data_IF_863890897948
#
_entry.id   IF_863890897948
#
_cell.length_a   1.000
_cell.length_b   1.000
_cell.length_c   1.000
_cell.angle_alpha   90.00
_cell.angle_beta   90.00
_cell.angle_gamma   90.00
#
_symmetry.space_group_name_H-M   'P 1'
#
loop_
_entity.id
_entity.type
_entity.pdbx_description
1 polymer ?
#
# COMPACT_ATOMS: atom_id res chain seq x y z
N UNK A 1 -18.93 6.36 26.02
CA UNK A 1 -17.70 6.77 26.78
C UNK A 1 -17.18 8.00 25.47
N UNK A 2 -16.59 9.35 26.39
CA UNK A 2 -16.57 10.24 25.21
C UNK A 2 -14.89 9.60 24.56
N UNK A 3 -14.65 9.49 23.86
CA UNK A 3 -13.30 8.97 22.93
C UNK A 3 -12.75 10.85 23.30
N UNK A 4 -11.52 10.41 24.29
CA UNK A 4 -10.82 11.88 24.48
C UNK A 4 -9.73 11.67 22.94
N UNK A 5 -10.45 12.70 22.10
CA UNK A 5 -9.94 12.74 20.73
C UNK A 5 -8.26 13.47 21.29
N UNK A 6 -7.49 12.61 20.68
CA UNK A 6 -5.99 13.46 20.41
C UNK A 6 -5.46 14.71 20.29
N UNK A 7 -5.55 15.62 21.16
CA UNK A 7 -5.37 17.15 21.70
C UNK A 7 -4.64 17.93 20.86
N UNK A 8 -3.94 18.30 20.02
CA UNK A 8 -2.70 18.94 18.92
C UNK A 8 -2.27 20.18 20.06
N UNK A 9 -3.37 20.96 20.97
CA UNK A 9 -2.40 21.96 21.92
C UNK A 9 -1.34 21.56 23.11
N UNK A 10 -1.15 20.46 23.28
CA UNK A 10 -0.10 19.72 24.08
C UNK A 10 1.25 19.63 22.82
N UNK A 11 1.48 19.60 22.28
CA UNK A 11 2.16 19.13 21.01
C UNK A 11 2.61 20.20 20.22
N UNK A 12 3.46 21.29 20.18
CA UNK A 12 4.01 22.15 19.46
C UNK A 12 4.40 21.16 18.27
N UNK A 13 4.97 20.19 17.59
CA UNK A 13 5.68 19.78 16.85
C UNK A 13 4.15 19.57 15.63
N UNK A 14 3.22 18.82 16.52
CA UNK A 14 1.99 18.68 15.49
C UNK A 14 1.25 19.63 15.31
N UNK A 15 1.01 20.45 16.40
CA UNK A 15 0.80 22.02 15.85
C UNK A 15 1.26 22.68 15.16
N UNK A 16 2.97 23.13 14.81
CA UNK A 16 3.38 23.34 13.79
C UNK A 16 3.51 22.88 12.50
N UNK A 17 3.27 21.59 12.39
CA UNK A 17 2.78 20.68 11.22
C UNK A 17 1.57 21.04 10.78
N UNK A 18 0.23 21.41 11.47
CA UNK A 18 -0.84 21.80 10.86
C UNK A 18 -0.86 23.00 10.10
N UNK A 19 0.22 23.79 10.86
CA UNK A 19 -0.09 25.43 10.29
C UNK A 19 0.59 24.87 9.10
N UNK A 20 1.79 24.64 9.15
CA UNK A 20 3.38 24.74 7.75
C UNK A 20 2.21 23.90 6.35
N UNK A 21 1.12 22.67 6.71
CA UNK A 21 0.34 22.23 5.85
C UNK A 21 -0.55 23.14 4.97
N UNK A 22 -0.68 24.08 6.16
CA UNK A 22 -1.79 25.13 5.00
C UNK A 22 -1.22 26.13 4.04
N UNK A 23 0.13 25.99 4.13
CA UNK A 23 1.25 26.59 2.86
C UNK A 23 1.69 25.12 2.09
N UNK A 24 1.56 24.44 2.74
CA UNK A 24 2.19 22.96 1.78
C UNK A 24 4.01 22.80 2.17
N UNK A 25 4.55 21.99 1.90
CA UNK A 25 5.81 21.80 1.92
C UNK A 25 6.15 21.87 0.16
N UNK A 26 7.57 22.16 0.03
CA UNK A 26 8.39 22.23 -0.85
C UNK A 26 8.62 21.16 -1.98
N UNK A 27 7.67 21.50 -3.61
CA UNK A 27 7.77 20.71 -4.04
C UNK A 27 8.59 20.23 -5.58
N UNK A 28 9.83 19.03 -5.29
CA UNK A 28 10.93 19.28 -6.33
C UNK A 28 10.04 18.84 -7.51
N UNK A 29 10.14 19.38 -9.11
CA UNK A 29 9.54 18.46 -10.52
C UNK A 29 10.57 17.30 -10.55
N UNK A 30 11.42 17.07 -9.78
CA UNK A 30 11.87 15.61 -10.23
C UNK A 30 11.58 15.15 -9.13
N UNK A 31 11.34 13.56 -9.05
CA UNK A 31 11.19 12.95 -8.05
C UNK A 31 12.00 12.38 -7.14
N UNK A 32 13.23 12.06 -7.33
CA UNK A 32 14.19 12.17 -6.15
C UNK A 32 14.36 12.29 -4.99
N UNK A 33 14.58 13.75 -4.83
CA UNK A 33 14.74 14.35 -3.54
C UNK A 33 13.67 13.39 -2.57
N UNK A 34 12.28 13.71 -2.80
CA UNK A 34 11.47 13.05 -2.48
C UNK A 34 11.49 11.46 -1.62
N UNK A 35 11.67 11.17 -3.17
CA UNK A 35 11.93 9.19 -2.59
C UNK A 35 13.00 9.41 -1.79
N UNK A 36 14.24 9.67 -1.85
CA UNK A 36 15.02 10.11 -0.74
C UNK A 36 14.83 9.70 1.05
N UNK A 37 14.14 11.15 0.88
CA UNK A 37 13.47 11.56 2.34
C UNK A 37 12.62 10.36 2.67
N UNK A 38 11.36 9.40 1.46
CA UNK A 38 10.99 8.57 1.85
C UNK A 38 11.95 7.23 2.35
N UNK A 39 12.13 6.88 1.73
CA UNK A 39 13.31 5.68 1.94
C UNK A 39 14.08 6.18 3.17
N UNK A 40 14.78 7.19 3.27
CA UNK A 40 15.40 7.35 4.92
C UNK A 40 14.33 7.15 5.87
N UNK A 41 13.23 7.53 5.72
CA UNK A 41 12.13 7.40 6.79
C UNK A 41 12.04 6.24 7.08
N UNK A 42 11.44 5.35 6.06
CA UNK A 42 11.88 3.61 6.48
C UNK A 42 12.94 3.11 7.04
N UNK A 43 14.20 3.71 6.98
CA UNK A 43 15.32 3.11 7.65
C UNK A 43 15.36 3.34 8.82
N UNK A 44 15.09 4.57 9.20
CA UNK A 44 14.21 5.36 10.83
C UNK A 44 13.99 4.22 11.14
N UNK A 45 12.42 4.30 10.43
CA UNK A 45 11.45 2.82 10.78
C UNK A 45 11.65 1.90 11.17
N UNK A 46 12.36 1.04 10.29
CA UNK A 46 13.29 -0.28 10.36
C UNK A 46 14.30 0.14 12.11
N UNK A 47 14.94 0.49 12.12
CA UNK A 47 16.02 1.33 13.23
C UNK A 47 15.52 1.63 14.77
N UNK A 48 14.23 1.80 14.54
CA UNK A 48 13.78 2.00 15.93
C UNK A 48 12.89 0.93 16.50
N UNK A 49 13.00 -0.23 15.85
CA UNK A 49 12.43 -1.25 16.62
C UNK A 49 12.88 -2.20 16.91
N UNK A 50 14.51 -1.74 16.81
CA UNK A 50 15.48 -3.03 17.20
C UNK A 50 15.78 -4.45 16.43
N UNK A 51 14.45 -4.63 15.67
CA UNK A 51 14.45 -5.87 15.44
C UNK A 51 14.47 -6.33 13.34
N UNK A 52 14.42 -6.76 12.98
CA UNK A 52 14.28 -6.55 11.38
C UNK A 52 13.14 -6.12 10.91
N UNK A 53 11.96 -6.14 11.32
CA UNK A 53 10.69 -5.14 11.13
C UNK A 53 10.55 -4.01 11.09
N UNK A 54 9.76 -3.33 10.42
CA UNK A 54 9.55 -1.78 10.35
C UNK A 54 7.97 -1.08 11.48
N UNK A 55 8.59 -0.05 12.23
CA UNK A 55 7.77 0.62 12.61
C UNK A 55 6.24 0.63 12.23
N UNK A 56 5.30 0.40 12.90
CA UNK A 56 3.91 0.76 12.18
C UNK A 56 3.92 2.22 11.21
N UNK A 57 4.39 3.05 12.10
CA UNK A 57 4.01 4.87 12.60
C UNK A 57 5.49 5.34 13.29
N UNK A 58 4.99 6.63 13.05
CA UNK A 58 5.49 7.89 14.55
C UNK A 58 4.64 8.33 14.58
N UNK A 59 3.78 8.68 15.75
CA UNK A 59 2.89 9.15 16.76
C UNK A 59 3.27 10.23 16.86
N UNK A 60 3.23 11.57 16.14
CA UNK A 60 3.48 13.34 16.55
C UNK A 60 2.70 13.16 17.71
N UNK A 61 1.64 12.93 18.23
CA UNK A 61 0.55 13.19 19.37
C UNK A 61 0.50 12.21 20.05
N UNK A 62 0.52 12.10 21.22
CA UNK A 62 -0.22 10.55 22.24
C UNK A 62 -0.84 9.80 21.61
N UNK A 63 -0.95 8.46 21.11
CA UNK A 63 -1.42 7.84 20.54
C UNK A 63 -2.47 6.93 22.24
N UNK A 64 -4.31 7.09 21.85
CA UNK A 64 -3.91 6.08 22.73
C UNK A 64 -4.53 4.76 22.94
N UNK A 65 -4.25 4.79 21.54
CA UNK A 65 -4.57 3.06 21.34
C UNK A 65 -3.07 2.24 21.83
N UNK A 66 -1.89 3.16 21.37
CA UNK A 66 -0.66 2.23 21.76
C UNK A 66 -0.10 3.13 23.38
N UNK A 67 -1.04 3.78 24.20
CA UNK A 67 -0.62 4.84 24.86
C UNK A 67 1.09 5.40 24.90
N UNK A 68 1.46 5.71 23.65
CA UNK A 68 2.40 6.27 23.57
C UNK A 68 2.56 6.95 22.41
N UNK A 69 4.11 7.69 22.63
CA UNK A 69 4.42 8.65 21.53
C UNK A 69 5.59 8.33 20.74
N UNK A 70 5.42 8.92 19.91
CA UNK A 70 6.83 8.56 18.72
C UNK A 70 6.51 6.97 17.96
N UNK A 71 8.07 6.55 18.08
CA UNK A 71 7.68 5.32 16.80
C UNK A 71 6.73 4.26 17.43
N UNK A 72 6.16 3.24 16.71
CA UNK A 72 4.85 2.42 17.24
C UNK A 72 6.09 0.87 17.13
N UNK A 73 5.05 -0.27 17.48
CA UNK A 73 6.27 -1.27 17.56
C UNK A 73 5.89 -2.00 15.88
N UNK A 74 7.21 -3.00 15.60
CA UNK A 74 6.89 -3.57 14.68
C UNK A 74 5.79 -3.80 14.00
N UNK A 75 5.47 -3.77 12.39
CA UNK A 75 3.85 -4.30 12.25
C UNK A 75 4.65 -5.86 11.51
N UNK A 76 4.22 -6.38 11.28
CA UNK A 76 4.52 -7.94 10.03
C UNK A 76 3.68 -7.67 8.74
N UNK A 77 2.51 -7.48 8.74
CA UNK A 77 1.46 -6.82 7.73
C UNK A 77 2.66 -5.89 6.53
N UNK A 78 2.95 -4.76 7.22
CA UNK A 78 3.39 -3.74 6.27
C UNK A 78 4.62 -4.10 5.96
N UNK A 79 5.61 -5.04 6.99
CA UNK A 79 6.71 -5.40 6.70
C UNK A 79 7.09 -5.67 5.61
N UNK A 80 6.47 -7.06 5.13
CA UNK A 80 5.73 -7.47 4.16
C UNK A 80 6.32 -6.89 2.62
N UNK A 81 5.12 -5.98 2.34
CA UNK A 81 5.01 -5.45 1.63
C UNK A 81 6.30 -4.31 1.15
N UNK A 82 6.81 -3.93 2.44
CA UNK A 82 7.75 -3.01 1.81
C UNK A 82 9.04 -3.38 1.87
N UNK A 83 9.34 -4.38 2.33
CA UNK A 83 10.31 -5.57 1.58
C UNK A 83 10.45 -5.48 0.03
N UNK A 84 9.40 -5.82 -1.42
CA UNK A 84 10.36 -5.56 -2.25
C UNK A 84 10.39 -3.86 -2.83
N UNK A 85 9.51 -2.97 -2.10
CA UNK A 85 9.96 -1.69 -2.58
C UNK A 85 11.33 -1.44 -2.40
N UNK A 86 11.92 -1.91 -1.29
CA UNK A 86 13.54 -1.77 -1.15
C UNK A 86 14.37 -2.47 -1.52
N UNK A 87 14.08 -3.52 -2.07
CA UNK A 87 15.05 -4.09 -2.91
C UNK A 87 14.53 -3.45 -4.90
N UNK A 88 13.14 -3.42 -5.00
CA UNK A 88 13.78 -2.25 -6.19
C UNK A 88 14.37 -0.77 -6.04
N UNK A 89 14.03 -0.38 -4.95
CA UNK A 89 15.22 0.96 -4.62
C UNK A 89 16.76 0.38 -4.10
N UNK A 90 16.99 -0.17 -3.61
CA UNK A 90 18.58 -1.04 -4.08
C UNK A 90 18.72 -1.02 -5.32
N UNK A 91 18.30 -1.70 -5.98
CA UNK A 91 18.74 -2.07 -7.40
C UNK A 91 18.59 -0.21 -8.47
N UNK A 92 17.90 0.28 -7.82
CA UNK A 92 17.72 1.61 -9.02
C UNK A 92 18.64 2.54 -8.54
N UNK A 93 18.77 2.60 -7.18
CA UNK A 93 19.63 3.65 -6.79
C UNK A 93 21.27 3.11 -6.42
N UNK A 94 21.54 2.24 -7.00
CA UNK A 94 22.85 1.46 -6.46
C UNK A 94 22.78 1.48 -5.19
N UNK A 95 22.00 1.34 -3.61
CA UNK A 95 21.89 1.02 -2.45
C UNK A 95 21.88 -0.20 -2.25
N UNK A 96 22.72 -0.99 -1.73
CA UNK A 96 22.82 -2.44 -1.93
C UNK A 96 22.53 -2.43 -0.06
N UNK A 97 22.76 -1.38 0.86
CA UNK A 97 22.24 -1.59 2.29
C UNK A 97 20.77 -1.44 2.67
N UNK A 98 19.86 -1.10 1.67
CA UNK A 98 18.70 -1.06 1.22
C UNK A 98 18.25 -2.74 1.04
N UNK A 99 18.94 -3.33 0.13
CA UNK A 99 18.63 -4.55 -0.28
C UNK A 99 19.31 -5.64 0.99
N UNK A 100 19.99 -5.53 1.65
CA UNK A 100 20.50 -5.75 3.15
C UNK A 100 19.55 -5.75 3.99
N UNK A 101 18.81 -4.50 4.20
CA UNK A 101 16.96 -4.15 4.96
C UNK A 101 16.46 -4.66 4.89
N UNK A 102 16.00 -5.04 3.35
CA UNK A 102 14.81 -5.62 2.79
C UNK A 102 15.33 -7.40 3.33
N UNK A 103 16.52 -7.99 3.56
CA UNK A 103 16.60 -9.62 3.51
C UNK A 103 16.54 -9.83 4.91
N UNK A 104 17.42 -8.78 5.74
CA UNK A 104 16.87 -8.65 7.38
C UNK A 104 15.09 -8.51 7.64
N UNK A 105 14.58 -8.08 7.28
CA UNK A 105 13.08 -7.82 7.09
C UNK A 105 12.46 -9.34 6.89
N UNK A 106 12.82 -9.92 5.60
CA UNK A 106 12.50 -10.99 5.38
C UNK A 106 12.46 -12.34 5.89
N UNK A 107 13.76 -12.21 7.03
CA UNK A 107 14.08 -12.86 7.85
C UNK A 107 13.50 -12.87 8.91
N UNK A 108 13.35 -12.00 9.20
CA UNK A 108 12.20 -11.40 10.82
C UNK A 108 11.09 -12.33 10.41
N UNK A 109 10.46 -11.90 9.08
CA UNK A 109 8.52 -12.18 9.11
C UNK A 109 9.25 -14.12 9.36
N UNK A 110 10.00 -14.48 8.74
CA UNK A 110 9.77 -16.05 8.88
C UNK A 110 10.19 -16.52 10.42
N UNK A 111 11.12 -15.96 10.77
CA UNK A 111 10.85 -16.15 12.26
C UNK A 111 9.81 -15.93 13.20
N UNK A 112 8.74 -14.98 12.44
CA UNK A 112 7.66 -14.47 13.71
C UNK A 112 6.17 -15.60 12.73
N UNK A 113 6.72 -16.33 11.61
CA UNK A 113 5.58 -16.99 10.72
C UNK A 113 4.81 -17.57 11.89
N UNK A 114 3.26 -17.76 12.26
CA UNK A 114 2.80 -19.17 13.26
C UNK A 114 2.79 -20.32 12.14
N UNK A 115 2.62 -21.47 13.46
CA UNK A 115 2.47 -22.80 13.19
C UNK A 115 1.64 -23.38 11.95
N UNK A 116 0.38 -22.59 12.07
CA UNK A 116 -0.43 -22.50 10.85
C UNK A 116 0.30 -21.81 9.84
N UNK A 117 1.24 -21.49 9.35
CA UNK A 117 1.29 -21.08 8.07
C UNK A 117 0.96 -19.07 8.33
N UNK A 118 0.46 -18.82 8.99
CA UNK A 118 -0.20 -17.76 8.97
C UNK A 118 0.95 -16.60 9.37
N UNK A 119 0.66 -15.39 9.02
CA UNK A 119 1.24 -14.30 9.68
C UNK A 119 -0.29 -13.57 10.69
N UNK A 120 0.66 -13.16 11.95
CA UNK A 120 -0.37 -12.50 12.86
C UNK A 120 -0.57 -10.94 12.30
N UNK A 121 -2.16 -10.85 12.60
CA UNK A 121 -2.90 -9.44 12.72
C UNK A 121 -2.19 -8.62 13.76
N UNK A 122 -2.78 -7.10 13.54
CA UNK A 122 -1.63 -6.04 14.22
C UNK A 122 0.06 -6.26 14.88
N UNK A 123 0.13 -5.37 15.20
CA UNK A 123 1.86 -5.30 15.75
C UNK A 123 2.33 -5.81 16.72
N UNK A 124 3.60 -6.05 16.64
CA UNK A 124 4.27 -6.60 17.60
C UNK A 124 4.02 -6.40 19.09
N UNK A 125 3.46 -7.54 20.42
CA UNK A 125 3.35 -6.49 21.69
C UNK A 125 1.69 -7.14 21.99
N UNK A 126 0.99 -7.45 20.59
CA UNK A 126 -0.50 -7.03 20.73
C UNK A 126 -0.68 -9.06 20.79
N UNK A 127 -1.83 -9.03 21.48
CA UNK A 127 -2.20 -10.48 21.62
C UNK A 127 -2.45 -11.46 19.88
N UNK A 128 -1.73 -12.54 19.95
CA UNK A 128 -1.42 -12.84 18.18
C UNK A 128 -2.86 -13.79 17.96
N UNK A 129 -2.96 -13.19 16.84
CA UNK A 129 -4.33 -13.96 16.06
C UNK A 129 -3.60 -14.13 14.15
N UNK A 130 -4.03 -15.54 13.80
CA UNK A 130 -3.79 -15.31 12.33
C UNK A 130 -4.87 -14.64 11.55
N UNK A 131 -4.23 -14.07 10.66
CA UNK A 131 -5.04 -12.87 9.59
C UNK A 131 -4.63 -13.45 7.98
N UNK A 132 -5.64 -13.50 7.61
CA UNK A 132 -5.45 -13.46 5.90
C UNK A 132 -5.00 -12.76 5.39
N UNK A 133 -5.46 -11.55 5.56
CA UNK A 133 -4.93 -10.18 4.88
C UNK A 133 -3.10 -9.96 4.77
N UNK A 134 -2.96 -10.11 6.52
CA UNK A 134 -1.28 -10.27 6.46
C UNK A 134 -0.61 -11.28 6.33
N UNK A 135 -1.59 -11.96 5.72
CA UNK A 135 -0.79 -13.13 5.70
C UNK A 135 -0.09 -12.38 4.23
N UNK A 136 -1.72 -12.98 3.12
CA UNK A 136 -1.29 -12.27 1.92
C UNK A 136 -0.25 -11.18 1.34
N UNK A 137 -0.18 -10.08 2.51
CA UNK A 137 0.72 -8.95 2.37
C UNK A 137 2.26 -9.82 2.67
N UNK A 138 2.32 -10.60 3.05
CA UNK A 138 3.77 -10.61 3.78
C UNK A 138 4.51 -11.71 2.30
N UNK A 139 3.44 -12.48 2.08
CA UNK A 139 4.02 -12.97 0.15
C UNK A 139 4.41 -12.59 -0.38
N UNK A 140 4.25 -11.29 -0.74
CA UNK A 140 4.82 -9.90 -1.64
C UNK A 140 6.33 -9.91 -1.43
N UNK A 141 6.52 -9.91 0.20
CA UNK A 141 8.17 -10.07 0.76
C UNK A 141 8.74 -11.45 0.11
N UNK A 142 8.27 -12.13 1.03
CA UNK A 142 8.90 -13.50 1.17
C UNK A 142 9.10 -13.92 -0.37
N UNK A 143 8.50 -13.85 -1.96
CA UNK A 143 8.41 -14.32 -2.97
C UNK A 143 9.60 -13.17 -3.69
N UNK A 144 9.36 -11.92 -3.33
CA UNK A 144 10.99 -10.57 -3.80
C UNK A 144 11.81 -11.41 -3.23
N UNK A 145 12.47 -11.46 -1.79
CA UNK A 145 13.61 -12.24 -1.03
C UNK A 145 14.10 -13.73 -1.46
N UNK A 146 12.72 -14.51 -2.05
CA UNK A 146 12.82 -15.57 -2.71
C UNK A 146 13.70 -15.34 -4.19
N UNK A 147 13.19 -14.42 -4.67
CA UNK A 147 13.60 -14.19 -6.01
C UNK A 147 14.81 -13.23 -6.09
N UNK A 148 15.39 -12.54 -5.10
CA UNK A 148 16.60 -11.97 -4.63
C UNK A 148 17.63 -12.95 -4.51
N UNK A 149 17.92 -13.73 -3.52
CA UNK A 149 18.66 -14.67 -2.66
C UNK A 149 18.28 -16.02 -3.33
N UNK A 150 17.46 -16.56 -4.30
CA UNK A 150 17.25 -18.19 -3.82
C UNK A 150 17.02 -19.13 -2.88
N UNK A 151 17.39 -18.10 -1.90
CA UNK A 151 17.17 -19.38 -0.77
C UNK A 151 15.44 -19.85 -0.23
N UNK A 152 16.02 -20.81 -0.36
CA UNK A 152 14.68 -21.80 0.03
C UNK A 152 14.34 -21.70 1.09
N UNK A 153 14.75 -21.05 2.10
CA UNK A 153 13.96 -20.50 3.51
C UNK A 153 12.25 -19.58 2.95
N UNK A 154 12.50 -18.69 2.13
CA UNK A 154 11.86 -17.89 1.88
C UNK A 154 10.46 -18.47 1.26
N UNK A 155 10.75 -19.56 -0.14
CA UNK A 155 10.41 -20.01 -0.80
C UNK A 155 9.70 -21.08 -0.02
N UNK A 156 9.96 -21.75 1.07
CA UNK A 156 9.06 -22.43 2.09
C UNK A 156 8.16 -21.71 3.30
N UNK A 157 8.66 -20.55 4.16
CA UNK A 157 7.58 -19.73 4.19
C UNK A 157 6.11 -19.45 3.65
N UNK A 158 6.76 -18.64 2.50
CA UNK A 158 5.66 -18.63 1.39
C UNK A 158 4.41 -19.91 0.79
N UNK A 159 5.04 -21.11 0.65
CA UNK A 159 4.41 -21.90 0.66
C UNK A 159 3.74 -22.52 1.37
N UNK A 160 3.96 -22.16 2.98
CA UNK A 160 3.34 -22.30 4.35
C UNK A 160 2.14 -21.21 4.50
N UNK A 161 2.28 -20.19 4.16
CA UNK A 161 1.52 -19.15 4.13
C UNK A 161 0.24 -19.36 3.06
N UNK A 162 0.55 -19.44 1.83
CA UNK A 162 -0.19 -19.76 0.63
C UNK A 162 -1.08 -21.30 0.87
N UNK A 163 -0.67 -22.07 1.47
CA UNK A 163 -1.50 -23.10 2.12
C UNK A 163 -2.61 -23.11 3.01
N UNK A 164 -2.01 -21.98 4.14
CA UNK A 164 -3.21 -21.22 5.05
C UNK A 164 -4.06 -20.40 4.08
N UNK A 165 -3.71 -19.69 3.31
CA UNK A 165 -4.81 -18.90 2.86
C UNK A 165 -5.71 -19.81 1.94
N UNK A 166 -5.20 -21.19 1.26
CA UNK A 166 -5.90 -21.88 0.28
C UNK A 166 -7.01 -22.29 1.16
N UNK A 167 -6.36 -22.96 2.54
CA UNK A 167 -7.59 -23.69 3.68
C UNK A 167 -8.50 -22.87 4.13
N UNK A 168 -8.21 -21.43 4.29
CA UNK A 168 -9.17 -20.36 4.59
C UNK A 168 -10.20 -19.93 3.80
N UNK A 169 -9.74 -20.57 2.48
CA UNK A 169 -10.90 -19.82 1.33
C UNK A 169 -12.03 -20.50 1.68
N UNK A 170 -13.29 -20.16 1.76
CA UNK A 170 -14.47 -20.75 1.36
C UNK A 170 -14.85 -21.10 -0.17
N UNK A 171 -15.62 -22.43 -0.05
CA UNK A 171 -16.02 -23.07 -0.97
C UNK A 171 -16.68 -22.12 -2.18
N UNK A 172 -17.55 -20.95 -1.93
CA UNK A 172 -17.85 -19.24 -3.04
C UNK A 172 -16.30 -18.68 -3.58
N UNK A 173 -15.26 -18.80 -3.22
CA UNK A 173 -14.47 -17.79 -3.12
C UNK A 173 -13.90 -17.17 -2.83
N UNK A 174 -14.71 -16.68 -1.19
CA UNK A 174 -14.44 -15.65 -0.43
C UNK A 174 -13.65 -16.03 0.98
N UNK A 175 -12.82 -14.97 1.20
CA UNK A 175 -12.38 -15.44 2.94
C UNK A 175 -13.59 -14.77 3.76
N UNK A 176 -14.29 -15.78 4.70
CA UNK A 176 -14.91 -15.06 5.87
C UNK A 176 -14.60 -15.29 7.11
N UNK A 177 -13.32 -16.48 6.68
CA UNK A 177 -12.72 -17.00 8.32
C UNK A 177 -11.13 -16.90 7.95
N UNK A 178 -10.34 -16.71 9.00
CA UNK A 178 -9.40 -16.68 9.37
C UNK A 178 -8.81 -14.60 9.44
N UNK A 179 -9.64 -14.02 9.20
CA UNK A 179 -9.89 -12.60 9.42
C UNK A 179 -9.33 -12.26 10.74
N UNK A 180 -8.82 -10.98 10.64
CA UNK A 180 -7.92 -10.55 12.08
C UNK A 180 -9.04 -10.36 12.92
N UNK A 181 -8.97 -10.28 14.12
CA UNK A 181 -10.13 -9.66 15.12
C UNK A 181 -10.01 -7.86 14.96
N UNK A 182 -9.48 -7.40 14.55
CA UNK A 182 -9.54 -5.51 13.68
C UNK A 182 -10.01 -5.89 12.83
N UNK A 183 -10.68 -7.03 11.84
CA UNK A 183 -11.34 -6.46 10.56
C UNK A 183 -13.30 -6.89 11.08
N UNK A 184 -13.93 -6.48 9.99
CA UNK A 184 -15.21 -6.76 10.13
C UNK A 184 -15.02 -7.81 9.14
N UNK A 185 -15.26 -9.00 9.47
CA UNK A 185 -15.73 -10.44 8.68
C UNK A 185 -16.64 -10.26 7.16
N UNK A 186 -17.43 -8.87 7.76
CA UNK A 186 -18.18 -8.61 5.99
C UNK A 186 -17.76 -7.86 5.18
N UNK A 187 -16.56 -7.37 5.90
CA UNK A 187 -16.11 -6.31 5.17
C UNK A 187 -14.99 -6.56 4.28
N UNK A 188 -14.64 -7.77 3.54
CA UNK A 188 -13.50 -8.42 3.43
C UNK A 188 -13.16 -8.49 2.10
N UNK A 189 -14.07 -7.59 0.91
CA UNK A 189 -13.20 -7.72 -0.77
C UNK A 189 -12.12 -6.96 -0.83
N UNK A 190 -11.56 -6.45 -0.34
CA UNK A 190 -10.28 -5.65 0.06
C UNK A 190 -9.11 -6.59 -0.01
N UNK A 191 -9.75 -8.34 0.41
CA UNK A 191 -8.85 -9.38 -0.14
C UNK A 191 -8.52 -9.94 -0.89
N UNK A 192 -8.84 -9.41 -2.31
CA UNK A 192 -8.71 -9.51 -3.59
C UNK A 192 -7.38 -9.46 -3.75
N UNK A 193 -6.44 -8.36 -2.91
CA UNK A 193 -5.18 -8.15 -2.74
C UNK A 193 -4.19 -9.20 -2.35
N UNK A 194 -4.54 -10.57 -1.30
CA UNK A 194 -4.74 -11.38 -1.02
C UNK A 194 -4.28 -12.40 -2.46
N UNK A 195 -5.91 -11.97 -2.75
CA UNK A 195 -5.29 -13.34 -4.01
C UNK A 195 -4.21 -13.17 -4.88
N UNK A 196 -4.04 -11.68 -5.32
CA UNK A 196 -2.91 -11.03 -5.77
C UNK A 196 -1.73 -12.08 -5.40
N UNK A 197 -1.27 -11.78 -4.20
CA UNK A 197 -0.44 -12.42 -3.72
C UNK A 197 -0.38 -14.24 -3.74
N UNK A 198 -1.27 -14.44 -3.55
CA UNK A 198 -1.46 -15.31 -3.59
C UNK A 198 -1.06 -16.53 -5.29
N UNK A 199 -1.47 -15.38 -6.45
CA UNK A 199 -1.30 -15.87 -7.89
C UNK A 199 0.08 -15.89 -8.20
N UNK A 200 0.79 -14.61 -7.57
CA UNK A 200 2.14 -14.58 -7.61
C UNK A 200 3.06 -15.49 -6.85
N UNK A 201 2.49 -16.57 -5.98
CA UNK A 201 2.95 -17.41 -5.00
C UNK A 201 2.79 -18.74 -5.98
N UNK A 202 1.59 -18.75 -6.47
CA UNK A 202 1.47 -20.19 -7.62
C UNK A 202 2.19 -20.09 -8.70
N UNK A 203 2.03 -18.99 -9.15
CA UNK A 203 2.98 -18.86 -10.74
C UNK A 203 4.81 -19.09 -9.92
N UNK A 204 5.20 -18.18 -8.78
CA UNK A 204 6.84 -18.73 -8.78
C UNK A 204 7.46 -20.06 -8.11
N UNK A 205 6.50 -20.18 -7.42
CA UNK A 205 6.70 -21.65 -6.61
C UNK A 205 6.16 -23.05 -7.29
N UNK A 206 5.41 -23.02 -8.77
CA UNK A 206 5.06 -24.13 -9.55
C UNK A 206 3.89 -24.67 -9.13
N UNK A 207 2.96 -24.26 -8.00
CA UNK A 207 1.88 -24.39 -7.31
C UNK A 207 0.64 -23.98 -8.10
N UNK A 208 -0.13 -24.65 -8.64
CA UNK A 208 -0.92 -24.41 -9.82
C UNK A 208 -2.42 -24.08 -8.81
N UNK A 209 -2.34 -25.17 -7.76
CA UNK A 209 -3.54 -24.98 -6.88
C UNK A 209 -3.38 -23.23 -6.40
N UNK A 210 -2.53 -22.64 -5.97
CA UNK A 210 -2.51 -21.51 -5.05
C UNK A 210 -3.18 -20.41 -6.27
N UNK A 211 -3.16 -21.00 -7.75
CA UNK A 211 -3.47 -19.32 -9.14
C UNK A 211 -4.44 -20.03 -8.84
N UNK A 212 -4.88 -20.80 -9.32
CA UNK A 212 -6.62 -21.65 -8.58
C UNK A 212 -7.31 -20.85 -7.91
N UNK A 213 -6.75 -21.08 -6.36
CA UNK A 213 -7.29 -20.35 -5.68
C UNK A 213 -7.67 -18.86 -5.72
N UNK A 214 -6.46 -17.99 -6.16
CA UNK A 214 -6.47 -16.87 -6.61
C UNK A 214 -7.70 -16.45 -7.58
N UNK A 215 -7.81 -16.91 -8.44
CA UNK A 215 -8.41 -16.90 -9.51
C UNK A 215 -9.80 -17.30 -9.10
N UNK A 216 -10.54 -18.00 -8.47
CA UNK A 216 -11.33 -18.51 -7.50
C UNK A 216 -12.24 -16.79 -6.79
N UNK A 217 -11.19 -16.45 -5.93
CA UNK A 217 -11.35 -15.54 -5.17
C UNK A 217 -11.80 -14.55 -6.35
N UNK A 218 -11.06 -14.45 -7.11
CA UNK A 218 -10.95 -12.76 -7.71
C UNK A 218 -12.58 -12.81 -8.77
N UNK A 219 -12.77 -13.89 -9.39
CA UNK A 219 -13.77 -14.24 -10.06
C UNK A 219 -15.14 -13.56 -9.13
N UNK A 220 -14.92 -14.42 -8.07
CA UNK A 220 -16.01 -14.42 -6.75
C UNK A 220 -16.41 -13.04 -6.55
N UNK A 221 -15.35 -12.03 -6.47
CA UNK A 221 -15.54 -10.57 -6.27
C UNK A 221 -16.01 -9.54 -7.22
N UNK A 222 -15.24 -10.28 -8.49
CA UNK A 222 -16.17 -9.54 -9.48
C UNK A 222 -17.57 -9.66 -9.99
N UNK A 223 -18.08 -10.63 -9.39
CA UNK A 223 -19.73 -11.43 -9.25
C UNK A 223 -20.61 -9.90 -8.48
N UNK A 224 -19.77 -9.60 -7.66
CA UNK A 224 -20.54 -8.47 -6.18
C UNK A 224 -19.81 -7.26 -6.70
N UNK A 225 -18.61 -6.87 -7.47
CA UNK A 225 -18.52 -5.85 -8.08
C UNK A 225 -19.98 -5.09 -9.12
N UNK A 226 -20.42 -4.19 -8.42
CA UNK A 226 -21.43 -3.21 -9.42
C UNK A 226 -21.13 -2.57 -10.79
N UNK A 227 -21.92 -3.01 -11.70
CA UNK A 227 -21.76 -2.32 -13.30
C UNK A 227 -21.13 -0.85 -13.33
N UNK A 228 -21.14 -0.26 -12.27
CA UNK A 228 -20.34 1.02 -12.50
C UNK A 228 -18.85 0.88 -11.93
N UNK A 229 -18.40 -0.16 -11.47
CA UNK A 229 -17.01 -0.80 -10.98
C UNK A 229 -17.00 -0.45 -9.25
N UNK A 230 -18.13 -0.40 -8.80
CA UNK A 230 -18.10 0.06 -7.42
C UNK A 230 -17.74 -1.08 -6.50
N UNK A 231 -16.99 -1.21 -5.38
CA UNK A 231 -16.82 -2.74 -4.76
C UNK A 231 -17.50 -2.36 -3.49
N UNK A 232 -18.53 -3.00 -3.27
CA UNK A 232 -19.24 -3.10 -1.72
C UNK A 232 -18.35 -3.98 -0.70
N UNK A 233 -18.36 -3.96 0.65
CA UNK A 233 -17.70 -4.69 1.62
C UNK A 233 -16.21 -4.42 1.31
N UNK A 234 -15.95 -3.53 0.87
CA UNK A 234 -14.40 -2.87 0.72
C UNK A 234 -13.77 -2.15 1.70
N UNK A 235 -13.77 -2.49 3.32
CA UNK A 235 -13.56 -1.92 4.10
C UNK A 235 -13.19 -2.75 5.53
N UNK A 236 -12.34 -1.99 6.27
CA UNK A 236 -12.04 -2.47 7.88
C UNK A 236 -13.12 -2.13 8.70
N UNK A 237 -13.61 -0.71 8.81
CA UNK A 237 -14.17 -0.31 10.04
C UNK A 237 -15.64 -0.06 9.43
N UNK A 238 -15.89 0.16 8.08
CA UNK A 238 -17.38 1.23 7.83
C UNK A 238 -17.30 0.81 6.56
N UNK A 239 -17.95 -0.49 6.58
CA UNK A 239 -18.57 -0.78 5.41
C UNK A 239 -19.38 0.15 4.33
N UNK A 240 -20.45 1.00 4.85
CA UNK A 240 -21.03 1.67 4.12
C UNK A 240 -20.28 3.37 3.30
N UNK A 241 -19.08 3.61 3.94
CA UNK A 241 -17.83 4.52 3.49
C UNK A 241 -16.54 4.08 3.44
N UNK A 242 -16.62 3.08 2.66
CA UNK A 242 -14.73 2.50 2.69
C UNK A 242 -14.24 3.48 2.38
N UNK A 243 -12.90 3.55 3.72
CA UNK A 243 -11.53 4.13 3.07
C UNK A 243 -11.20 3.99 1.72
N UNK A 244 -10.75 4.88 0.97
CA UNK A 244 -10.21 4.94 -0.46
C UNK A 244 -8.64 4.03 -0.39
N UNK A 245 -8.32 3.78 0.67
CA UNK A 245 -7.09 3.00 0.63
C UNK A 245 -7.17 1.44 0.72
N UNK A 246 -8.84 1.25 1.48
CA UNK A 246 -9.20 -0.04 0.97
C UNK A 246 -9.47 -0.46 -0.23
N UNK A 247 -10.70 0.65 -0.50
CA UNK A 247 -10.43 0.46 -1.97
C UNK A 247 -9.82 0.24 -2.94
N UNK A 248 -8.51 0.97 -3.21
CA UNK A 248 -7.45 0.95 -3.71
C UNK A 248 -6.75 -0.32 -4.11
N UNK A 249 -6.84 -1.31 -2.28
CA UNK A 249 -6.59 -2.55 -1.90
C UNK A 249 -7.13 -3.47 -2.87
N UNK A 250 -8.65 -3.04 -3.09
CA UNK A 250 -9.20 -4.02 -3.87
C UNK A 250 -9.40 -3.98 -5.49
N UNK A 251 -8.96 -2.82 -6.05
CA UNK A 251 -8.92 -2.42 -7.52
C UNK A 251 -7.21 -3.15 -7.84
N UNK A 252 -6.46 -2.70 -6.91
CA UNK A 252 -5.44 -3.27 -6.89
C UNK A 252 -4.91 -4.71 -7.63
N UNK A 253 -5.46 -5.14 -6.16
CA UNK A 253 -5.91 -7.12 -6.33
C UNK A 253 -6.36 -7.59 -7.66
N UNK A 254 -7.24 -7.07 -8.48
CA UNK A 254 -8.12 -7.35 -9.42
C UNK A 254 -6.89 -7.28 -10.72
N UNK A 255 -6.47 -5.77 -10.73
CA UNK A 255 -5.40 -5.60 -11.72
C UNK A 255 -4.22 -6.58 -11.76
N UNK A 256 -3.29 -6.91 -10.66
CA UNK A 256 -2.25 -7.59 -10.52
C UNK A 256 -2.36 -8.47 -10.95
N UNK A 257 -3.52 -9.67 -9.71
CA UNK A 257 -4.44 -10.87 -10.28
C UNK A 257 -4.68 -11.09 -11.77
N UNK A 258 -5.11 -10.17 -11.69
CA UNK A 258 -6.05 -10.30 -13.72
C UNK A 258 -4.17 -10.25 -14.52
N UNK A 259 -3.41 -9.52 -14.29
CA UNK A 259 -2.08 -9.54 -14.82
C UNK A 259 -1.28 -11.16 -15.03
N UNK A 260 -1.04 -11.47 -13.51
CA UNK A 260 -0.53 -12.66 -13.59
C UNK A 260 -1.43 -14.22 -13.63
N UNK A 261 -2.53 -13.92 -13.72
CA UNK A 261 -3.57 -15.03 -14.36
C UNK A 261 -4.06 -14.71 -15.87
N UNK A 262 -3.37 -14.06 -16.41
CA UNK A 262 -3.66 -13.29 -18.06
C UNK A 262 -5.27 -13.42 -17.96
N UNK A 263 -6.28 -12.77 -17.06
CA UNK A 263 -7.76 -12.79 -17.75
C UNK A 263 -7.69 -11.11 -17.31
N UNK A 264 -7.99 -10.66 -18.75
CA UNK A 264 -8.60 -9.20 -19.08
C UNK A 264 -9.72 -8.54 -18.30
N UNK A 265 -10.51 -9.81 -18.58
CA UNK A 265 -11.65 -8.81 -17.41
C UNK A 265 -11.79 -8.91 -16.11
N UNK A 266 -11.08 -9.61 -15.21
CA UNK A 266 -10.01 -8.81 -14.18
C UNK A 266 -9.34 -7.33 -14.36
N UNK A 267 -8.76 -7.15 -15.16
CA UNK A 267 -8.05 -6.23 -15.36
C UNK A 267 -9.22 -4.85 -16.18
N UNK A 268 -10.05 -5.32 -16.64
CA UNK A 268 -11.05 -4.37 -17.21
C UNK A 268 -12.10 -4.05 -15.87
N UNK A 269 -12.38 -4.76 -14.77
CA UNK A 269 -13.38 -4.77 -13.49
C UNK A 269 -12.17 -3.53 -12.83
N UNK A 270 -11.03 -4.24 -13.02
CA UNK A 270 -9.81 -3.05 -12.40
C UNK A 270 -10.26 -1.56 -12.85
N UNK A 271 -9.79 -1.58 -14.09
CA UNK A 271 -9.95 -0.13 -14.87
C UNK A 271 -11.34 0.64 -14.94
N UNK A 272 -12.14 0.19 -14.57
CA UNK A 272 -13.85 0.88 -14.06
C UNK A 272 -13.75 1.19 -12.85
N UNK A 273 -12.92 0.73 -12.16
CA UNK A 273 -13.05 1.33 -10.61
C UNK A 273 -12.47 2.64 -10.60
N UNK A 274 -11.12 2.22 -11.54
CA UNK A 274 -10.08 3.11 -11.77
C UNK A 274 -9.88 4.08 -12.19
N UNK A 275 -11.18 4.41 -12.82
CA UNK A 275 -11.62 5.62 -13.37
C UNK A 275 -12.74 6.35 -13.40
N UNK A 276 -13.09 5.91 -12.43
CA UNK A 276 -14.42 6.60 -11.46
C UNK A 276 -13.55 7.14 -10.27
N UNK A 277 -12.14 6.83 -9.57
CA UNK A 277 -11.37 7.40 -8.80
C UNK A 277 -11.02 8.55 -9.67
N UNK A 278 -10.50 8.09 -10.57
CA UNK A 278 -9.43 8.97 -11.53
C UNK A 278 -10.41 10.32 -11.72
N UNK A 279 -11.59 10.24 -11.86
CA UNK A 279 -12.91 11.56 -12.03
C UNK A 279 -13.17 12.09 -10.80
N UNK A 280 -12.80 11.80 -9.90
CA UNK A 280 -12.91 12.25 -8.51
C UNK A 280 -11.93 13.17 -7.92
N UNK A 281 -10.47 13.41 -8.61
CA UNK A 281 -9.16 14.28 -8.34
C UNK A 281 -9.65 14.98 -8.57
N UNK A 282 -9.72 16.09 -7.82
CA UNK A 282 -9.95 17.84 -7.96
C UNK A 282 -8.66 18.46 -8.50
N UNK A 283 -9.01 19.82 -8.72
CA UNK A 283 -7.76 20.46 -9.09
C UNK A 283 -6.44 20.51 -8.43
N UNK A 284 -6.99 20.56 -7.41
CA UNK A 284 -5.80 20.37 -6.55
C UNK A 284 -4.64 19.11 -5.91
N UNK A 285 -5.52 18.23 -6.95
CA UNK A 285 -4.74 17.19 -6.95
C UNK A 285 -5.27 15.88 -6.06
N UNK A 286 -6.76 16.13 -4.88
CA UNK A 286 -6.67 15.62 -3.75
C UNK A 286 -7.71 15.01 -4.24
N UNK A 287 -8.02 13.67 -3.16
CA UNK A 287 -9.19 12.79 -3.08
C UNK A 287 -9.70 12.52 -1.82
N UNK A 288 -10.92 12.61 -2.28
CA UNK A 288 -12.05 12.17 -0.99
C UNK A 288 -11.28 10.58 -0.25
N UNK A 289 -11.29 11.31 1.29
CA UNK A 289 -10.25 9.80 2.48
C UNK A 289 -11.58 8.65 2.06
N UNK A 290 -12.98 8.82 2.09
CA UNK A 290 -13.62 7.87 2.18
C UNK A 290 -14.63 7.93 0.94
N UNK A 291 -14.92 6.88 -0.05
CA UNK A 291 -16.14 7.01 -0.56
C UNK A 291 -17.30 5.99 -0.36
N UNK A 292 -18.67 6.85 -0.84
CA UNK A 292 -19.72 5.90 -0.47
C UNK A 292 -20.42 5.05 -2.23
N UNK A 293 -21.36 4.44 -1.86
CA UNK A 293 -21.97 3.62 -3.06
C UNK A 293 -22.15 4.84 -4.21
N UNK A 294 -21.48 4.87 -5.30
CA UNK A 294 -21.94 5.49 -6.96
C UNK A 294 -20.44 6.01 -6.85
N UNK A 295 -19.94 5.91 -5.96
CA UNK A 295 -18.29 6.65 -6.30
C UNK A 295 -18.60 7.99 -5.79
N UNK A 296 -19.55 8.06 -4.53
CA UNK A 296 -19.89 9.34 -4.00
C UNK A 296 -19.03 9.74 -3.28
N UNK A 297 -18.11 11.23 -2.81
CA UNK A 297 -17.51 11.29 -1.76
C UNK A 297 -17.89 11.21 -0.44
N UNK A 298 -17.07 10.51 0.28
CA UNK A 298 -17.91 10.44 1.82
C UNK A 298 -16.70 11.09 3.20
N UNK A 299 -15.56 11.63 2.70
CA UNK A 299 -14.99 12.32 3.77
C UNK A 299 -14.54 13.61 3.24
N UNK A 300 -14.67 15.01 3.76
CA UNK A 300 -13.54 15.98 3.42
C UNK A 300 -11.85 15.96 3.83
N UNK A 301 -11.43 15.41 4.03
CA UNK A 301 -10.26 15.31 4.41
C UNK A 301 -9.58 14.27 3.26
N UNK A 302 -8.45 14.29 2.70
CA UNK A 302 -7.60 13.16 1.73
C UNK A 302 -6.91 12.04 2.62
N UNK A 303 -7.13 11.15 2.25
CA UNK A 303 -6.23 9.97 2.26
C UNK A 303 -5.41 9.98 1.37
N UNK A 304 -3.83 10.10 2.34
CA UNK A 304 -2.37 10.39 1.53
C UNK A 304 -2.40 9.00 1.15
N UNK A 305 -2.44 7.88 2.00
CA UNK A 305 -2.18 6.62 0.94
C UNK A 305 -3.15 6.02 0.32
N UNK A 306 -3.96 6.15 0.44
CA UNK A 306 -5.20 5.71 -1.28
C UNK A 306 -4.83 6.24 -2.31
N UNK A 307 -4.47 7.86 -1.94
CA UNK A 307 -4.08 8.40 -2.97
C UNK A 307 -2.66 8.36 -4.26
N UNK A 308 -1.73 7.62 -3.17
CA UNK A 308 -0.34 7.23 -3.54
C UNK A 308 -0.57 5.67 -3.83
N UNK A 309 -1.48 4.64 -3.36
CA UNK A 309 -1.75 3.76 -4.09
C UNK A 309 -2.65 3.18 -5.49
N UNK A 310 -3.89 4.53 -5.59
CA UNK A 310 -4.52 4.94 -6.79
C UNK A 310 -3.14 5.55 -8.14
N UNK A 311 -2.48 6.51 -7.30
CA UNK A 311 -1.27 6.57 -8.47
C UNK A 311 -0.72 5.32 -9.09
N UNK A 312 0.12 4.52 -8.19
CA UNK A 312 0.63 3.28 -8.08
C UNK A 312 -0.30 2.27 -9.51
N UNK A 313 -1.70 2.86 -9.40
CA UNK A 313 -2.42 1.75 -10.30
C UNK A 313 -2.74 2.28 -10.98
N UNK A 314 -2.96 3.80 -11.62
CA UNK A 314 -3.08 4.52 -12.96
C UNK A 314 -1.47 4.00 -13.65
N UNK A 315 -0.36 3.93 -13.14
CA UNK A 315 0.49 4.16 -13.63
C UNK A 315 0.87 2.56 -14.10
N UNK A 316 0.74 1.18 -13.47
CA UNK A 316 0.02 0.09 -13.94
C UNK A 316 -0.68 -0.01 -14.63
N UNK A 317 -2.02 0.76 -14.94
CA UNK A 317 -3.03 0.37 -15.98
C UNK A 317 -2.15 0.97 -17.01
N UNK A 318 -1.98 1.83 -17.38
CA UNK A 318 -0.87 2.75 -18.31
C UNK A 318 0.33 1.81 -18.85
N UNK A 319 1.23 0.80 -17.99
CA UNK A 319 2.11 0.00 -18.31
C UNK A 319 1.20 -1.65 -18.95
N UNK A 320 0.17 -1.74 -18.45
CA UNK A 320 -0.31 -2.83 -19.19
C UNK A 320 -1.48 -2.37 -20.33
N UNK A 321 -1.93 -1.64 -20.62
CA UNK A 321 -2.76 -0.97 -21.82
C UNK A 321 -1.94 -0.06 -22.52
N UNK A 322 -1.33 0.92 -22.21
CA UNK A 322 -0.58 1.49 -23.03
C UNK A 322 -1.75 2.96 -23.14
N UNK A 323 -2.95 2.75 -22.40
CA UNK A 323 -3.87 4.25 -22.74
C UNK A 323 -3.33 5.42 -21.98
N UNK A 324 -2.85 6.32 -22.82
CA UNK A 324 -2.60 7.35 -21.85
C UNK A 324 -3.65 8.44 -20.92
N UNK A 325 -4.75 8.17 -20.92
CA UNK A 325 -5.40 8.16 -19.97
C UNK A 325 -5.28 8.33 -18.23
N UNK A 326 -4.77 6.95 -18.24
CA UNK A 326 -4.13 6.58 -17.23
C UNK A 326 -2.86 7.34 -16.50
N UNK A 327 -2.66 8.22 -17.02
CA UNK A 327 -1.40 9.31 -16.51
C UNK A 327 -2.03 11.14 -16.70
N UNK A 328 -3.16 11.04 -16.72
CA UNK A 328 -4.17 12.35 -16.45
C UNK A 328 -4.01 12.67 -15.17
N UNK A 329 -4.15 11.42 -14.24
CA UNK A 329 -4.96 11.98 -12.71
C UNK A 329 -3.11 11.74 -11.89
N UNK A 330 -2.47 10.96 -12.55
CA UNK A 330 -1.07 10.84 -11.69
C UNK A 330 -0.34 12.18 -11.68
N UNK A 331 -0.21 13.33 -12.22
CA UNK A 331 0.98 13.97 -12.10
C UNK A 331 -0.24 14.69 -10.68
N UNK A 332 -1.27 15.33 -11.07
CA UNK A 332 -2.57 16.43 -10.22
C UNK A 332 -2.23 15.44 -8.57
N UNK A 333 -1.97 13.96 -8.68
CA UNK A 333 -2.09 13.66 -7.49
C UNK A 333 -0.49 13.32 -6.71
N UNK A 334 0.96 13.55 -7.52
CA UNK A 334 1.99 13.04 -6.93
C UNK A 334 2.29 14.69 -6.73
N UNK A 335 1.93 15.90 -7.30
CA UNK A 335 2.38 17.08 -7.05
C UNK A 335 1.46 17.27 -5.81
N UNK A 336 0.04 16.70 -5.29
CA UNK A 336 -0.21 16.91 -4.12
C UNK A 336 0.46 16.20 -3.00
N UNK A 337 0.25 15.10 -2.95
CA UNK A 337 1.63 14.04 -2.15
C UNK A 337 2.94 14.87 -1.80
N UNK A 338 3.53 15.05 -2.74
CA UNK A 338 5.02 15.84 -2.53
C UNK A 338 4.56 17.02 -1.55
N UNK A 339 3.55 17.61 -1.76
CA UNK A 339 3.49 18.64 -1.05
C UNK A 339 2.79 18.46 0.56
N UNK A 340 2.90 17.17 0.82
CA UNK A 340 2.07 17.02 2.07
C UNK A 340 3.59 16.56 2.73
N UNK A 341 4.85 16.23 2.07
CA UNK A 341 5.59 15.71 2.39
C UNK A 341 6.80 16.56 3.82
N UNK A 342 6.73 16.56 4.36
CA UNK A 342 8.01 17.34 5.37
C UNK A 342 9.04 16.75 5.04
N UNK A 343 10.15 17.40 4.95
CA UNK A 343 11.60 16.90 4.52
C UNK A 343 12.58 17.52 5.47
N UNK A 344 12.20 19.37 6.39
CA UNK A 344 13.08 19.74 6.75
C UNK A 344 12.80 19.64 8.57
N UNK A 345 12.03 18.56 8.62
CA UNK A 345 11.76 18.84 10.17
C UNK A 345 12.77 18.20 11.29
N UNK A 346 12.90 18.82 12.16
CA UNK A 346 14.05 18.13 13.52
C UNK A 346 13.32 17.16 13.47
N UNK A 347 12.01 16.78 13.33
CA UNK A 347 11.45 15.23 14.33
C UNK A 347 12.01 14.26 13.10
N UNK A 348 12.85 13.46 13.63
CA UNK A 348 12.90 11.99 12.67
C UNK A 348 11.82 11.31 12.06
N UNK A 349 10.40 11.44 13.58
CA UNK A 349 9.30 10.87 13.15
C UNK A 349 8.83 11.63 11.97
N UNK A 350 8.85 12.84 12.04
CA UNK A 350 7.92 13.16 10.48
C UNK A 350 8.79 13.70 9.17
N UNK A 351 9.70 13.92 9.44
CA UNK A 351 11.00 13.92 8.31
C UNK A 351 10.96 13.19 7.23
N UNK A 352 10.25 12.94 5.94
CA UNK A 352 10.19 12.55 4.97
C UNK A 352 9.09 11.42 4.92
N UNK A 353 8.41 11.41 6.15
CA UNK A 353 7.72 10.48 5.77
C UNK A 353 5.92 11.03 5.41
N UNK A 354 5.15 10.17 5.33
CA UNK A 354 3.84 10.43 4.71
C UNK A 354 2.57 10.23 5.53
N UNK A 355 2.08 10.98 5.70
CA UNK A 355 0.86 10.75 7.18
C UNK A 355 -0.16 10.20 6.58
N UNK A 356 -0.71 9.70 7.47
CA UNK A 356 -2.26 8.63 6.88
C UNK A 356 -3.23 9.29 6.12
N UNK A 357 -3.28 10.55 6.98
CA UNK A 357 -4.39 12.04 6.16
C UNK A 357 -4.26 13.18 5.83
N UNK A 358 -4.41 13.72 4.84
CA UNK A 358 -4.48 16.04 5.17
C UNK A 358 -6.05 16.12 5.24
N UNK A 359 -6.00 17.05 6.17
CA UNK A 359 -4.74 17.61 7.12
C UNK A 359 -4.45 16.50 8.31
N UNK A 360 -3.22 16.81 8.97
CA UNK A 360 -2.44 16.03 9.64
C UNK A 360 -3.36 15.06 11.02
N UNK A 361 -4.58 16.08 11.06
CA UNK A 361 -5.29 15.51 12.57
C UNK A 361 -6.84 14.39 11.82
N UNK A 362 -7.06 14.59 10.54
CA UNK A 362 -8.05 14.21 10.09
C UNK A 362 -7.88 12.39 10.32
N UNK A 363 -8.99 11.48 9.93
CA UNK A 363 -9.64 10.68 10.59
C UNK A 363 -8.51 9.40 10.32
N UNK A 364 -8.00 9.00 9.42
CA UNK A 364 -7.28 8.44 9.23
C UNK A 364 -5.51 8.41 9.53
N UNK A 365 -5.30 7.79 10.81
CA UNK A 365 -3.62 8.27 11.57
C UNK A 365 -3.43 9.19 11.73
N UNK A 366 -4.71 9.76 12.64
CA UNK A 366 -4.64 11.28 13.28
C UNK A 366 -3.38 11.42 13.50
N UNK A 367 -2.77 12.42 13.31
CA UNK A 367 -1.00 13.22 14.06
C UNK A 367 -0.49 11.80 13.48
N UNK A 368 -0.45 10.96 12.67
CA UNK A 368 0.95 9.74 12.91
C UNK A 368 1.31 9.49 10.98
N UNK A 369 2.63 9.93 11.17
CA UNK A 369 3.34 9.01 9.97
C UNK A 369 3.01 7.91 9.79
N UNK A 370 3.29 6.91 8.66
CA UNK A 370 2.39 5.75 8.58
C UNK A 370 3.59 5.20 7.35
N UNK A 371 4.05 3.82 7.62
CA UNK A 371 4.94 2.80 6.62
C UNK A 371 4.36 2.95 5.91
N UNK A 372 3.24 2.71 5.64
CA UNK A 372 2.91 2.68 4.41
C UNK A 372 2.24 3.59 3.29
N UNK A 373 1.77 4.15 3.78
CA UNK A 373 1.74 5.73 3.28
C UNK A 373 2.52 5.86 2.53
N UNK A 374 4.16 6.00 3.38
CA UNK A 374 5.45 6.24 2.91
C UNK A 374 5.91 5.41 1.66
N UNK A 375 5.84 3.61 2.18
CA UNK A 375 5.71 3.15 1.19
C UNK A 375 5.28 3.41 -0.52
N UNK A 376 4.10 3.32 -0.36
CA UNK A 376 3.16 3.43 -1.52
C UNK A 376 3.37 4.69 -2.34
N UNK A 377 4.06 5.82 -1.38
CA UNK A 377 4.53 7.38 -2.44
C UNK A 377 5.80 6.47 -2.89
N UNK A 378 7.35 6.12 -2.57
CA UNK A 378 7.93 5.61 -3.07
C UNK A 378 7.89 4.96 -4.03
N UNK A 379 7.08 3.73 -4.16
CA UNK A 379 6.88 2.93 -5.09
C UNK A 379 6.79 3.79 -6.21
N UNK A 380 5.03 4.63 -5.92
CA UNK A 380 4.34 5.70 -7.22
C UNK A 380 5.59 6.65 -7.44
N UNK A 381 6.38 7.17 -6.88
CA UNK A 381 7.91 8.29 -7.54
C UNK A 381 8.23 7.34 -8.32
N UNK A 382 9.06 5.74 -8.24
CA UNK A 382 9.53 5.45 -8.66
C UNK A 382 8.66 4.34 -9.84
N UNK A 383 8.09 4.43 -10.11
CA UNK A 383 7.33 4.05 -11.03
C UNK A 383 6.56 5.21 -12.19
N UNK A 384 6.49 6.64 -11.89
CA UNK A 384 6.63 7.33 -12.09
C UNK A 384 7.34 8.23 -13.20
N UNK A 385 9.14 7.90 -12.31
CA UNK A 385 10.42 8.24 -13.36
C UNK A 385 10.51 7.25 -14.60
N UNK A 386 9.99 6.27 -14.08
CA UNK A 386 10.32 5.17 -15.33
C UNK A 386 9.54 5.58 -16.65
N UNK A 387 7.93 5.63 -16.27
CA UNK A 387 7.30 6.25 -17.19
C UNK A 387 7.22 7.93 -18.05
N UNK A 388 7.92 8.30 -17.22
CA UNK A 388 8.93 9.62 -17.40
C UNK A 388 9.84 9.67 -18.29
N UNK A 389 10.81 8.73 -18.38
CA UNK A 389 12.39 8.29 -19.16
C UNK A 389 11.64 7.23 -20.70
N UNK A 390 10.49 6.45 -20.37
CA UNK A 390 10.43 5.83 -21.31
C UNK A 390 9.38 6.57 -22.60
N UNK A 391 8.40 7.88 -22.04
CA UNK A 391 7.77 8.84 -22.75
C UNK A 391 9.12 9.66 -23.48
N UNK A 392 9.89 10.72 -22.55
CA UNK A 392 10.84 10.52 -23.51
C UNK A 392 11.92 10.25 -24.31
N UNK A 393 12.11 8.85 -23.89
CA UNK A 393 12.58 8.07 -25.88
C UNK A 393 11.54 7.99 -26.57
N UNK A 394 10.71 7.87 -26.39
CA UNK A 394 9.80 7.28 -27.27
C UNK A 394 9.73 9.39 -28.27
N UNK A 395 9.38 9.71 -27.62
CA UNK A 395 9.33 11.43 -28.40
C UNK A 395 10.95 11.48 -29.00
N UNK A 396 11.72 11.79 -28.21
CA UNK A 396 13.06 11.48 -29.14
C UNK A 396 13.20 10.59 -30.10
N UNK A 397 13.02 9.59 -30.34
CA UNK A 397 12.81 9.05 -31.65
C UNK A 397 11.79 8.93 -32.60
N UNK A 398 11.01 9.78 -32.34
CA UNK A 398 9.84 9.88 -33.41
C UNK A 398 10.02 11.42 -33.90
N UNK A 399 10.82 12.41 -32.97
CA UNK A 399 11.42 13.46 -33.42
C UNK A 399 12.51 13.26 -34.59
N UNK A 400 13.18 12.50 -34.21
CA UNK A 400 14.39 11.57 -35.24
C UNK A 400 13.91 11.08 -36.40
N UNK A 401 12.86 10.39 -36.49
CA UNK A 401 12.08 9.91 -37.79
C UNK A 401 11.25 11.05 -38.29
N UNK A 402 10.89 11.90 -38.13
CA UNK A 402 10.32 12.74 -38.66
C UNK A 402 11.35 14.17 -39.17
N UNK A 403 12.76 14.08 -38.70
CA UNK A 403 13.98 14.58 -39.43
C UNK A 403 14.67 14.45 -40.69
N UNK A 404 14.53 13.09 -40.29
CA UNK A 404 14.88 11.74 -41.52
C UNK A 404 14.40 11.35 -42.51
#
# INVERSE_FOLDING_TARGET
MHQVRAHPLLNPVAFEELWRERAGHAVDAVHRPHLLAALEWLERAQDATGAGGFARGYSLAWSPYFKSRGWQPAYPETTGYIIPTLYEAARRLNRPDLGSRAERAARWEVEIQLPSGAVRGGVMGERTSPAVFNTGQVLFGWLAAFAHSGSGVFAGAARRAACFLLAMLDADGLWRRGNSRFADSQATLYNTRTAWGLAEAGQRLGAPEFTAAAARNLRAVTRLQHDDGWLPDCCLTDRTRPLLHTIAYGIRGLLEGGRVLEDVRLVGHAARAAERIAAAVGPDGRLPGRFAAGWSPAAPWSCLTGEAQMANIWLRLFEITGERKWLEPVEPVLRFLKSTQNRTSRDPGLRGGVKGSFPLGAEYGPFQTLNWATKFFADALMRGERVGCGNAREAETAADAVLA
#
